data_IF_988169513613
#
_entry.id   IF_988169513613
#
_cell.length_a   1.000
_cell.length_b   1.000
_cell.length_c   1.000
_cell.angle_alpha   90.00
_cell.angle_beta   90.00
_cell.angle_gamma   90.00
#
_symmetry.space_group_name_H-M   'P 1'
#
loop_
_entity.id
_entity.type
_entity.pdbx_description
1 polymer ?
#
# COMPACT_ATOMS: atom_id res chain seq x y z
N UNK A 1 4.10 7.87 6.41
CA UNK A 1 4.33 6.71 5.57
C UNK A 1 3.54 7.06 4.55
N UNK A 2 3.74 6.84 3.26
CA UNK A 2 3.22 6.90 1.97
C UNK A 2 2.24 6.16 1.57
N UNK A 3 1.38 5.64 0.61
CA UNK A 3 0.27 4.59 0.43
C UNK A 3 1.11 3.68 0.09
N UNK A 4 2.10 3.59 -0.87
CA UNK A 4 2.86 2.76 -1.72
C UNK A 4 3.73 1.98 -0.89
N UNK A 5 4.17 3.22 0.06
CA UNK A 5 5.12 2.01 1.44
C UNK A 5 4.20 1.37 2.16
N UNK A 6 2.88 1.20 2.51
CA UNK A 6 1.76 0.55 3.07
C UNK A 6 1.62 -0.65 2.32
N UNK A 7 1.16 -0.37 1.98
CA UNK A 7 0.87 -1.27 0.34
C UNK A 7 2.35 -2.76 0.68
N UNK A 8 3.52 -2.28 -0.03
CA UNK A 8 4.73 -3.08 0.06
C UNK A 8 5.03 -3.54 1.46
N UNK A 9 4.89 -2.55 2.76
CA UNK A 9 5.66 -3.28 3.99
C UNK A 9 4.22 -4.49 4.22
N UNK A 10 2.76 -4.53 3.87
CA UNK A 10 2.08 -5.06 3.63
C UNK A 10 1.95 -6.45 3.31
N UNK A 11 2.41 -6.50 1.61
CA UNK A 11 2.76 -7.65 1.16
C UNK A 11 4.01 -8.35 1.61
N UNK A 12 5.33 -7.47 2.35
CA UNK A 12 6.12 -8.24 2.57
C UNK A 12 5.60 -8.93 3.99
N UNK A 13 5.02 -7.86 4.87
CA UNK A 13 4.50 -8.79 6.00
C UNK A 13 3.92 -10.15 5.76
N UNK A 14 3.18 -10.42 5.03
CA UNK A 14 2.39 -11.83 4.28
C UNK A 14 3.58 -12.92 3.67
N UNK A 15 4.84 -12.50 3.69
CA UNK A 15 6.13 -13.45 3.20
C UNK A 15 5.73 -13.65 1.41
N UNK A 16 4.80 -12.31 0.92
CA UNK A 16 4.31 -12.34 -0.68
C UNK A 16 5.74 -11.84 -1.14
N UNK A 17 5.90 -12.48 -2.91
CA UNK A 17 7.23 -12.02 -3.53
C UNK A 17 6.23 -11.20 -4.68
N UNK A 18 6.84 -10.36 -4.98
CA UNK A 18 6.34 -8.60 -5.69
C UNK A 18 5.69 -9.46 -7.44
N UNK A 19 6.77 -9.79 -7.84
CA UNK A 19 6.49 -11.36 -9.17
C UNK A 19 4.95 -11.65 -8.99
N UNK A 20 4.91 -12.50 -7.70
CA UNK A 20 3.88 -13.14 -7.69
C UNK A 20 2.48 -12.23 -7.67
N UNK A 21 2.96 -11.34 -6.90
CA UNK A 21 1.50 -10.64 -6.36
C UNK A 21 0.81 -9.60 -8.02
N UNK A 22 2.21 -9.52 -8.28
CA UNK A 22 2.08 -8.25 -10.39
C UNK A 22 1.29 -9.31 -10.95
N UNK A 23 1.99 -10.77 -11.15
CA UNK A 23 1.06 -11.44 -12.08
C UNK A 23 -0.10 -11.68 -11.62
N UNK A 24 -0.47 -11.93 -10.25
CA UNK A 24 -2.05 -12.60 -9.81
C UNK A 24 -2.79 -11.10 -10.35
N UNK A 25 -2.33 -9.73 -10.16
CA UNK A 25 -3.14 -8.66 -10.63
C UNK A 25 -3.34 -8.30 -11.69
N UNK A 26 -2.49 -8.84 -13.03
CA UNK A 26 -2.44 -8.60 -14.23
C UNK A 26 -1.87 -7.10 -14.07
N UNK A 27 -1.12 -6.99 -13.41
CA UNK A 27 -0.16 -5.61 -13.87
C UNK A 27 1.09 -6.10 -14.14
N UNK A 28 1.73 -5.54 -14.94
CA UNK A 28 3.07 -5.47 -15.50
C UNK A 28 3.91 -5.50 -14.88
N UNK A 29 4.81 -6.23 -14.14
CA UNK A 29 5.73 -6.12 -13.12
C UNK A 29 6.66 -4.70 -13.16
N UNK A 30 7.00 -4.59 -13.67
CA UNK A 30 7.90 -3.18 -13.59
C UNK A 30 6.90 -1.96 -13.57
N UNK A 31 5.87 -1.66 -14.04
CA UNK A 31 4.88 -1.34 -13.33
C UNK A 31 4.15 -0.67 -11.82
N UNK A 32 4.13 -2.33 -11.58
CA UNK A 32 4.17 -2.94 -10.42
C UNK A 32 5.53 -2.24 -9.04
N UNK A 33 6.79 -2.87 -9.48
CA UNK A 33 7.57 -1.77 -9.12
C UNK A 33 7.92 -1.03 -9.00
N UNK A 34 7.58 0.00 -10.13
CA UNK A 34 7.26 1.43 -9.82
C UNK A 34 6.26 1.97 -8.81
N UNK A 35 4.97 1.10 -9.13
CA UNK A 35 4.37 1.61 -7.93
C UNK A 35 4.70 1.86 -6.33
N UNK A 36 5.39 0.72 -6.43
CA UNK A 36 5.73 0.22 -5.22
C UNK A 36 6.62 0.60 -4.32
N UNK A 37 7.63 1.52 -5.30
CA UNK A 37 8.83 2.24 -4.92
C UNK A 37 8.56 3.46 -4.97
N UNK A 38 7.50 4.18 -5.39
CA UNK A 38 7.09 5.47 -5.64
C UNK A 38 7.47 6.43 -6.76
N UNK A 39 8.00 5.48 -7.61
CA UNK A 39 8.76 6.04 -8.94
C UNK A 39 7.50 6.44 -9.83
N UNK A 40 6.37 5.88 -9.45
CA UNK A 40 5.02 6.44 -10.19
C UNK A 40 4.15 6.57 -9.88
N UNK A 41 3.28 7.26 -9.99
CA UNK A 41 2.23 7.54 -9.27
C UNK A 41 1.38 6.17 -9.47
N UNK A 42 0.19 6.05 -8.51
CA UNK A 42 -1.19 4.84 -8.38
C UNK A 42 -2.21 5.94 -8.55
N UNK A 43 -2.57 5.60 -9.64
CA UNK A 43 -4.07 5.46 -10.07
C UNK A 43 -5.07 4.98 -9.18
N UNK A 44 -6.68 5.06 -8.60
CA UNK A 44 -7.30 4.93 -8.26
C UNK A 44 -7.66 3.27 -8.69
N UNK A 45 -7.97 3.20 -9.97
CA UNK A 45 -7.92 1.93 -10.95
C UNK A 45 -7.19 0.69 -9.91
N UNK A 46 -5.73 0.90 -10.18
CA UNK A 46 -4.66 0.62 -10.05
C UNK A 46 -4.61 0.17 -8.57
N UNK A 47 -4.82 1.06 -7.63
CA UNK A 47 -5.01 1.05 -6.19
C UNK A 47 -6.06 -0.02 -5.47
N UNK A 48 -7.54 0.16 -6.44
CA UNK A 48 -8.14 -1.04 -6.39
C UNK A 48 -7.85 -2.53 -6.51
N UNK A 49 -7.52 -2.66 -7.71
CA UNK A 49 -6.95 -3.82 -8.43
C UNK A 49 -6.43 -4.69 -7.01
N UNK A 50 -5.29 -3.27 -6.98
CA UNK A 50 -3.99 -3.99 -5.75
C UNK A 50 -5.04 -4.47 -4.04
N UNK A 51 -5.73 -3.84 -4.19
CA UNK A 51 -6.49 -3.66 -2.64
C UNK A 51 -7.31 -5.30 -3.25
N UNK A 52 -8.00 -5.71 -4.12
CA UNK A 52 -8.72 -6.55 -4.61
C UNK A 52 -7.98 -7.90 -4.96
N UNK A 53 -6.73 -7.83 -4.94
CA UNK A 53 -5.92 -9.17 -5.49
C UNK A 53 -5.05 -9.79 -3.95
N UNK A 54 -4.80 -8.59 -3.24
CA UNK A 54 -4.25 -8.53 -1.44
C UNK A 54 -5.55 -9.20 -0.28
N UNK A 55 -7.04 -9.11 -0.96
CA UNK A 55 -8.11 -8.90 -0.16
C UNK A 55 -8.29 -8.59 0.68
N UNK A 56 -8.10 -6.89 0.72
CA UNK A 56 -8.30 -6.18 1.88
C UNK A 56 -9.15 -5.15 1.53
N UNK A 57 -10.10 -4.23 2.12
CA UNK A 57 -10.96 -3.57 1.88
C UNK A 57 -10.10 -2.39 1.44
N UNK A 58 -10.72 -1.67 0.23
CA UNK A 58 -10.24 -0.29 -0.24
C UNK A 58 -9.75 0.84 1.16
N UNK A 59 -10.79 0.74 2.09
CA UNK A 59 -10.13 1.62 3.59
C UNK A 59 -9.17 0.95 4.07
N UNK A 60 -8.39 -0.31 3.78
CA UNK A 60 -7.61 -0.52 4.95
C UNK A 60 -6.79 0.29 5.01
N UNK A 61 -5.72 0.70 4.30
CA UNK A 61 -4.21 1.59 4.00
C UNK A 61 -4.91 2.95 4.15
N UNK A 62 -5.89 3.50 3.98
CA UNK A 62 -5.95 4.52 4.35
C UNK A 62 -6.56 5.02 5.62
N UNK A 63 -6.86 3.34 6.56
CA UNK A 63 -7.37 3.47 7.89
C UNK A 63 -6.11 3.68 9.28
N UNK A 64 -4.68 2.94 8.08
CA UNK A 64 -3.89 3.04 8.48
C UNK A 64 -3.11 4.13 9.06
N UNK A 65 -3.28 5.11 7.67
CA UNK A 65 -2.50 6.28 7.45
C UNK A 65 -3.38 7.55 8.63
N UNK A 66 -4.74 6.87 8.53
CA UNK A 66 -5.46 7.95 9.91
C UNK A 66 -4.90 7.85 11.21
N UNK A 67 -4.75 6.54 11.61
CA UNK A 67 -4.36 6.09 12.51
C UNK A 67 -2.65 6.67 13.19
N UNK A 68 -2.03 6.44 11.80
CA UNK A 68 -0.90 6.78 12.27
C UNK A 68 -0.62 8.68 12.60
N UNK A 69 -1.28 9.55 11.77
CA UNK A 69 -1.91 10.67 12.16
C UNK A 69 -1.66 11.32 13.25
N UNK A 70 -3.03 10.53 14.11
CA UNK A 70 -3.64 10.67 14.75
C UNK A 70 -3.01 10.62 15.82
N UNK A 71 -2.23 9.66 16.35
CA UNK A 71 -1.23 9.05 17.28
C UNK A 71 0.20 10.18 17.40
N UNK A 72 0.77 10.55 16.38
CA UNK A 72 1.40 11.88 16.14
C UNK A 72 0.87 12.75 16.53
N UNK A 73 0.03 13.06 16.19
CA UNK A 73 -0.81 14.57 16.77
C UNK A 73 -1.32 14.43 18.36
N UNK A 74 -1.62 13.92 18.89
CA UNK A 74 -1.84 13.15 20.27
C UNK A 74 -0.25 13.52 20.88
N UNK A 75 0.86 12.35 20.37
CA UNK A 75 1.78 12.25 20.58
C UNK A 75 2.54 13.91 21.38
N UNK A 76 2.34 15.06 20.38
CA UNK A 76 3.13 16.11 20.22
C UNK A 76 2.38 17.00 21.22
N UNK A 77 1.09 16.78 21.89
CA UNK A 77 0.40 17.56 22.71
C UNK A 77 1.00 17.18 24.23
N UNK A 78 1.58 16.11 24.10
CA UNK A 78 2.08 15.95 25.75
C UNK A 78 3.39 16.32 26.38
N UNK A 79 3.92 16.57 25.16
CA UNK A 79 5.68 17.81 25.43
C UNK A 79 5.76 19.16 25.53
#
# INVERSE_FOLDING_TARGET
MEMHQRIRNYIRSKGLKFNYVAEKLDINPNRFYRLMNGDSPMGIDEYEKICKGLEVDPGYFFNQYFLEIKNKVVGNKTA
#
